data_IF_680601726397
#
_entry.id   IF_680601726397
#
_cell.length_a   1.000
_cell.length_b   1.000
_cell.length_c   1.000
_cell.angle_alpha   90.00
_cell.angle_beta   90.00
_cell.angle_gamma   90.00
#
_symmetry.space_group_name_H-M   'P 1'
#
loop_
_entity.id
_entity.type
_entity.pdbx_description
1 polymer ?
#
# COMPACT_ATOMS: atom_id res chain seq x y z
N UNK A 1 -50.35 1.32 50.92
CA UNK A 1 -49.22 2.30 50.68
C UNK A 1 -48.50 2.14 50.05
N UNK A 2 -48.07 2.94 48.98
CA UNK A 2 -47.76 3.00 47.35
C UNK A 2 -46.51 4.03 47.71
N UNK A 3 -45.41 3.11 47.90
CA UNK A 3 -43.99 4.04 47.89
C UNK A 3 -43.92 4.41 46.05
N UNK A 4 -43.57 5.19 46.56
CA UNK A 4 -43.03 5.93 45.07
C UNK A 4 -41.96 6.10 45.33
N UNK A 5 -41.44 5.20 43.83
CA UNK A 5 -40.03 4.81 43.91
C UNK A 5 -39.51 6.56 42.87
N UNK A 6 -38.36 7.08 43.10
CA UNK A 6 -38.36 8.36 42.81
C UNK A 6 -37.78 7.62 41.52
N UNK A 7 -38.34 8.09 40.53
CA UNK A 7 -37.32 7.78 38.84
C UNK A 7 -36.56 9.19 38.95
N UNK A 8 -35.17 8.48 39.58
CA UNK A 8 -33.99 9.35 39.29
C UNK A 8 -33.98 9.84 37.93
N UNK A 9 -34.19 10.95 37.63
CA UNK A 9 -33.63 11.36 35.93
C UNK A 9 -32.16 11.72 36.59
N UNK A 10 -31.46 11.82 35.06
CA UNK A 10 -30.22 12.18 34.87
C UNK A 10 -29.90 13.49 35.22
N UNK A 11 -28.47 13.52 35.43
CA UNK A 11 -28.32 14.88 35.71
C UNK A 11 -27.58 15.63 34.75
N UNK A 12 -27.53 16.98 34.61
CA UNK A 12 -27.14 17.59 33.20
C UNK A 12 -25.60 17.26 33.18
N UNK A 13 -24.74 17.03 34.49
CA UNK A 13 -23.61 16.26 34.45
C UNK A 13 -23.41 15.15 33.61
N UNK A 14 -24.35 13.90 33.75
CA UNK A 14 -24.27 13.04 33.17
C UNK A 14 -24.78 13.01 31.96
N UNK A 15 -25.64 13.83 31.03
CA UNK A 15 -25.88 14.12 29.85
C UNK A 15 -24.55 14.34 29.72
N UNK A 16 -24.27 15.49 29.78
CA UNK A 16 -22.58 15.60 29.30
C UNK A 16 -21.54 15.14 29.47
N UNK A 17 -21.22 13.85 30.27
CA UNK A 17 -20.25 13.18 29.81
C UNK A 17 -20.66 12.21 29.21
N UNK A 18 -21.88 11.71 28.92
CA UNK A 18 -22.39 10.83 28.01
C UNK A 18 -22.54 11.43 26.25
N UNK A 19 -22.85 12.62 26.61
CA UNK A 19 -22.40 13.34 24.91
C UNK A 19 -21.07 14.04 24.67
N UNK A 20 -20.52 13.70 25.41
CA UNK A 20 -18.46 13.64 25.29
C UNK A 20 -18.40 12.86 25.10
N UNK A 21 -18.57 11.22 25.65
CA UNK A 21 -18.05 10.01 25.57
C UNK A 21 -18.72 9.57 23.96
N UNK A 22 -19.51 9.56 24.04
CA UNK A 22 -20.44 9.25 22.49
C UNK A 22 -19.63 10.39 21.09
N UNK A 23 -19.30 11.21 21.53
CA UNK A 23 -18.48 12.10 20.67
C UNK A 23 -17.30 11.94 20.57
N UNK A 24 -16.50 11.52 21.46
CA UNK A 24 -15.17 10.69 21.57
C UNK A 24 -15.30 9.42 20.94
N UNK A 25 -16.01 8.57 21.18
CA UNK A 25 -16.46 7.03 20.18
C UNK A 25 -17.01 7.38 19.04
N UNK A 26 -17.56 8.00 18.66
CA UNK A 26 -18.07 8.49 17.17
C UNK A 26 -16.77 8.86 16.45
N UNK A 27 -16.07 9.89 16.91
CA UNK A 27 -14.50 9.96 16.17
C UNK A 27 -13.53 8.95 16.06
N UNK A 28 -13.65 8.22 17.11
CA UNK A 28 -12.11 6.89 17.14
C UNK A 28 -13.26 6.13 16.19
N UNK A 29 -14.01 5.44 16.02
CA UNK A 29 -14.40 4.47 14.91
C UNK A 29 -14.44 5.42 13.50
N UNK A 30 -15.08 6.62 13.65
CA UNK A 30 -14.73 7.23 11.94
C UNK A 30 -13.09 7.28 11.38
N UNK A 31 -12.61 7.39 12.51
CA UNK A 31 -10.78 7.15 11.82
C UNK A 31 -10.48 5.60 11.30
N UNK A 32 -11.21 5.02 12.36
CA UNK A 32 -10.43 3.67 12.34
C UNK A 32 -11.09 3.19 11.27
N UNK A 33 -12.22 3.37 10.81
CA UNK A 33 -12.77 2.91 9.71
C UNK A 33 -12.17 3.73 7.82
N UNK A 34 -11.55 5.14 8.31
CA UNK A 34 -11.35 5.44 7.47
C UNK A 34 -9.41 5.43 6.74
N UNK A 35 -9.09 4.91 8.39
CA UNK A 35 -7.69 4.27 7.88
C UNK A 35 -7.61 2.82 7.66
N UNK A 36 -8.74 1.70 7.97
CA UNK A 36 -8.84 0.66 7.31
C UNK A 36 -9.81 0.54 5.95
N UNK A 37 -10.15 1.54 5.72
CA UNK A 37 -10.86 1.82 3.69
C UNK A 37 -9.33 1.96 2.86
N UNK A 38 -7.98 3.28 3.85
CA UNK A 38 -7.53 3.52 3.32
C UNK A 38 -6.27 2.20 3.15
N UNK A 39 -5.90 1.23 4.45
CA UNK A 39 -4.80 0.21 3.96
C UNK A 39 -5.99 -0.77 3.49
N UNK A 40 -6.99 -1.33 2.84
CA UNK A 40 -7.40 -1.93 1.87
C UNK A 40 -6.99 -1.14 0.96
N UNK A 41 -7.18 -0.12 0.44
CA UNK A 41 -6.88 0.37 -0.90
C UNK A 41 -5.43 0.28 -0.96
N UNK A 42 -4.79 0.49 0.15
CA UNK A 42 -2.97 0.20 -0.47
C UNK A 42 -2.84 -1.15 -0.50
N UNK A 43 -3.49 -2.24 0.36
CA UNK A 43 -2.84 -3.79 0.14
C UNK A 43 -3.55 -3.93 -1.14
N UNK A 44 -4.55 -3.98 -2.01
CA UNK A 44 -5.23 -4.14 -3.63
C UNK A 44 -4.41 -3.52 -4.13
N UNK A 45 -3.79 -2.04 -3.86
CA UNK A 45 -2.62 -1.17 -5.23
C UNK A 45 -1.33 -2.85 -5.00
N UNK A 46 -1.25 -2.89 -4.01
CA UNK A 46 -0.03 -3.64 -3.70
C UNK A 46 0.00 -5.17 -4.87
N UNK A 47 -1.15 -5.43 -4.36
CA UNK A 47 -1.42 -6.95 -5.25
C UNK A 47 -1.55 -6.70 -6.54
N UNK A 48 -2.04 -5.79 -7.10
CA UNK A 48 -2.04 -5.54 -8.44
C UNK A 48 -0.25 -4.88 -8.60
N UNK A 49 0.72 -4.02 -8.06
CA UNK A 49 2.04 -3.99 -8.42
C UNK A 49 2.90 -5.46 -8.24
N UNK A 50 2.20 -6.53 -7.58
CA UNK A 50 2.84 -7.63 -7.69
C UNK A 50 2.70 -8.36 -8.76
N UNK A 51 1.37 -8.50 -9.68
CA UNK A 51 0.92 -9.43 -10.98
C UNK A 51 1.67 -8.18 -11.87
N UNK A 52 1.84 -6.62 -11.96
CA UNK A 52 2.41 -6.36 -12.89
C UNK A 52 3.66 -6.39 -12.86
N UNK A 53 3.92 -6.59 -12.09
CA UNK A 53 5.77 -7.00 -12.03
C UNK A 53 6.01 -7.98 -12.84
N UNK A 54 5.41 -9.35 -12.42
CA UNK A 54 6.14 -10.59 -13.26
C UNK A 54 5.35 -10.45 -15.02
N UNK A 55 4.38 -9.39 -15.29
CA UNK A 55 4.09 -9.61 -16.65
C UNK A 55 5.35 -8.29 -17.14
N UNK A 56 5.95 -7.62 -16.40
CA UNK A 56 6.79 -6.54 -16.81
C UNK A 56 8.54 -7.35 -16.62
N UNK A 57 8.63 -8.30 -15.76
CA UNK A 57 9.58 -9.36 -16.19
C UNK A 57 10.06 -10.31 -17.18
N UNK A 58 8.55 -10.70 -17.46
CA UNK A 58 8.65 -11.64 -18.57
C UNK A 58 8.50 -10.95 -20.17
N UNK A 59 8.36 -9.35 -20.14
CA UNK A 59 7.86 -8.55 -21.20
C UNK A 59 9.89 -7.95 -21.25
N UNK A 60 10.53 -7.95 -20.08
CA UNK A 60 11.32 -8.06 -20.20
C UNK A 60 12.80 -8.96 -21.00
N UNK A 61 12.08 -10.28 -20.80
CA UNK A 61 12.84 -11.34 -21.00
C UNK A 61 12.36 -11.26 -22.54
N UNK A 62 11.52 -11.32 -22.83
CA UNK A 62 11.27 -11.26 -24.09
C UNK A 62 11.73 -10.21 -25.49
N UNK A 63 12.01 -9.00 -25.06
CA UNK A 63 12.22 -7.89 -25.36
C UNK A 63 13.67 -7.09 -24.47
N UNK A 64 14.59 -7.44 -24.18
CA UNK A 64 15.86 -7.05 -23.53
C UNK A 64 16.05 -5.87 -23.52
N UNK A 65 16.18 -5.64 -24.82
CA UNK A 65 16.56 -3.77 -25.41
C UNK A 65 15.81 -3.02 -25.10
N UNK A 66 14.02 -3.77 -25.03
CA UNK A 66 12.73 -2.56 -25.17
C UNK A 66 12.87 -2.30 -23.62
N UNK A 67 12.54 -1.04 -22.99
CA UNK A 67 12.37 -0.81 -21.52
C UNK A 67 10.67 -1.10 -21.61
N UNK A 68 9.69 -1.82 -20.72
CA UNK A 68 8.92 -2.23 -20.79
C UNK A 68 7.77 -0.92 -20.54
N UNK A 69 6.62 -1.38 -21.21
CA UNK A 69 5.71 0.04 -21.25
C UNK A 69 4.59 -0.48 -20.11
N UNK A 70 4.85 1.36 -19.39
CA UNK A 70 4.05 1.50 -18.03
C UNK A 70 2.44 1.48 -18.38
N UNK A 71 1.65 0.54 -17.67
CA UNK A 71 0.33 0.48 -17.58
C UNK A 71 0.08 1.67 -16.93
N UNK A 72 -1.37 2.40 -17.32
CA UNK A 72 -1.77 3.51 -16.24
C UNK A 72 -2.00 3.93 -15.13
N UNK A 73 -1.81 4.74 -14.71
CA UNK A 73 -1.29 4.59 -13.29
C UNK A 73 -0.21 4.20 -12.30
N UNK A 74 0.34 3.56 -13.33
CA UNK A 74 1.48 3.26 -12.89
C UNK A 74 2.65 3.88 -13.80
N UNK A 75 4.15 3.94 -12.69
CA UNK A 75 5.43 3.90 -13.42
C UNK A 75 6.35 3.19 -13.04
N UNK A 76 6.37 2.95 -14.56
CA UNK A 76 7.64 1.57 -14.17
C UNK A 76 9.62 2.58 -14.64
N UNK A 77 10.65 2.23 -13.86
CA UNK A 77 11.59 2.47 -14.19
C UNK A 77 12.69 1.52 -14.07
N UNK A 78 13.09 1.45 -15.55
CA UNK A 78 14.67 0.53 -15.40
C UNK A 78 15.54 1.22 -15.35
N UNK A 79 16.37 0.53 -14.54
CA UNK A 79 18.05 0.29 -14.37
C UNK A 79 18.69 -0.27 -14.76
N UNK A 80 20.38 -0.26 -14.91
CA UNK A 80 20.81 -1.11 -15.02
C UNK A 80 22.42 -1.26 -14.57
N UNK A 81 22.35 -2.20 -13.46
CA UNK A 81 23.71 -2.01 -12.81
C UNK A 81 24.40 -3.42 -13.22
N UNK A 82 25.84 -2.83 -13.65
CA UNK A 82 26.54 -3.89 -14.00
C UNK A 82 27.36 -4.38 -12.30
N UNK A 83 27.30 -5.38 -12.03
CA UNK A 83 27.94 -5.99 -10.66
C UNK A 83 28.77 -6.93 -11.23
N UNK A 84 30.21 -6.50 -10.33
CA UNK A 84 31.48 -7.31 -10.78
C UNK A 84 31.05 -8.81 -9.74
N UNK A 85 30.90 -9.96 -10.32
CA UNK A 85 31.18 -11.36 -9.76
C UNK A 85 32.80 -11.76 -9.53
N UNK A 86 32.75 -12.58 -8.75
CA UNK A 86 34.27 -13.30 -8.43
C UNK A 86 34.78 -13.85 -9.77
N UNK A 87 35.94 -13.92 -10.13
CA UNK A 87 36.63 -14.83 -12.14
C UNK A 87 36.12 -13.41 -12.64
N UNK A 88 36.77 -12.28 -12.63
CA UNK A 88 36.26 -11.50 -13.57
C UNK A 88 35.12 -11.31 -14.66
N UNK A 89 34.01 -12.22 -14.29
CA UNK A 89 32.53 -12.18 -14.92
C UNK A 89 31.89 -10.85 -14.61
N UNK A 90 31.54 -10.30 -15.31
CA UNK A 90 30.60 -8.64 -15.35
C UNK A 90 29.33 -9.34 -15.85
N UNK A 91 28.49 -9.69 -14.56
CA UNK A 91 26.73 -9.49 -14.84
C UNK A 91 26.04 -7.98 -14.98
N UNK A 92 25.21 -8.29 -15.55
CA UNK A 92 24.60 -6.63 -15.89
C UNK A 92 22.95 -6.74 -15.00
N UNK A 93 22.89 -6.52 -13.71
CA UNK A 93 21.40 -6.46 -13.11
C UNK A 93 20.75 -5.29 -14.07
N UNK A 94 19.66 -5.73 -14.88
CA UNK A 94 18.43 -5.11 -14.90
C UNK A 94 17.46 -4.77 -13.74
N UNK A 95 17.20 -3.58 -13.03
CA UNK A 95 16.65 -3.49 -12.15
C UNK A 95 15.35 -2.71 -12.38
N UNK A 96 14.01 -3.44 -12.47
CA UNK A 96 12.77 -2.91 -12.56
C UNK A 96 11.91 -2.54 -11.50
N UNK A 97 11.56 -1.12 -11.09
CA UNK A 97 10.91 -0.78 -9.93
C UNK A 97 9.62 -0.36 -10.19
N UNK A 98 8.19 -0.33 -9.50
CA UNK A 98 7.11 -0.21 -9.80
C UNK A 98 6.45 0.71 -9.22
N UNK A 99 5.99 2.06 -9.26
CA UNK A 99 4.85 3.12 -8.42
C UNK A 99 4.03 3.00 -8.50
N UNK A 100 3.04 3.32 -8.30
CA UNK A 100 2.25 4.43 -8.32
C UNK A 100 2.18 5.66 -8.56
N UNK A 101 1.77 6.72 -10.12
CA UNK A 101 1.71 7.56 -9.99
C UNK A 101 1.46 8.72 -8.80
N UNK A 102 0.90 8.46 -8.33
CA UNK A 102 0.65 9.18 -6.84
C UNK A 102 1.69 9.04 -5.59
N UNK A 103 2.82 7.78 -5.79
CA UNK A 103 3.72 7.76 -5.08
C UNK A 103 3.31 7.70 -3.69
N UNK A 104 2.27 7.24 -3.62
CA UNK A 104 1.58 6.73 -1.98
C UNK A 104 2.11 4.76 -1.83
N UNK A 105 2.33 4.18 -2.67
CA UNK A 105 2.66 3.14 -2.60
C UNK A 105 4.33 2.71 -2.84
N UNK A 106 4.71 2.42 -1.82
CA UNK A 106 6.48 1.86 -2.02
C UNK A 106 6.53 1.33 -3.33
N UNK A 107 8.05 1.71 -3.78
CA UNK A 107 8.66 1.05 -4.99
C UNK A 107 8.85 -0.59 -5.06
N UNK A 108 8.03 -1.30 -5.81
CA UNK A 108 8.46 -2.52 -5.42
C UNK A 108 9.94 -2.76 -6.46
N UNK A 109 10.70 -3.56 -6.39
CA UNK A 109 12.11 -4.02 -6.69
C UNK A 109 12.78 -5.26 -7.24
N UNK A 110 12.62 -5.26 -8.78
CA UNK A 110 12.98 -6.85 -8.74
C UNK A 110 14.44 -6.34 -9.66
N UNK A 111 15.15 -7.08 -9.36
CA UNK A 111 17.10 -7.75 -9.64
C UNK A 111 16.71 -8.54 -10.38
N UNK A 112 17.17 -8.72 -12.20
CA UNK A 112 17.12 -9.55 -12.92
C UNK A 112 18.27 -9.92 -13.31
N UNK A 113 18.91 -10.72 -13.05
CA UNK A 113 20.25 -11.25 -13.61
C UNK A 113 20.58 -11.51 -15.11
N UNK A 114 21.10 -10.84 -15.96
CA UNK A 114 21.22 -11.09 -17.21
C UNK A 114 21.68 -12.18 -17.32
N UNK A 115 20.63 -12.88 -17.98
CA UNK A 115 21.17 -14.83 -18.32
C UNK A 115 20.89 -14.49 -19.76
N UNK A 116 22.25 -14.28 -20.67
CA UNK A 116 22.11 -14.52 -21.80
C UNK A 116 22.51 -16.00 -22.25
N UNK A 117 21.17 -16.72 -22.77
CA UNK A 117 21.72 -18.45 -23.18
C UNK A 117 22.86 -18.39 -23.96
#
# INVERSE_FOLDING_TARGET
MHVFRPTAGFTLIEVLASLGLCALLATAAAGAVAFAARAERLAARAGEAGLLLQSLYAAQRLRPADAPAAPRGWQVVRDGEIVPLADDLRQEWHVLAVRDETGETRSFTFLILDDAP
#
